data_IF_018414823041
#
_entry.id   IF_018414823041
#
_cell.length_a   1.000
_cell.length_b   1.000
_cell.length_c   1.000
_cell.angle_alpha   90.00
_cell.angle_beta   90.00
_cell.angle_gamma   90.00
#
_symmetry.space_group_name_H-M   'P 1'
#
loop_
_entity.id
_entity.type
_entity.pdbx_description
1 polymer ?
#
# COMPACT_ATOMS: atom_id res chain seq x y z
N UNK A 1 -27.09 31.61 19.89
CA UNK A 1 -26.41 32.52 19.14
C UNK A 1 -25.10 32.08 19.38
N UNK A 2 -24.61 30.52 18.48
CA UNK A 2 -23.00 30.36 18.73
C UNK A 2 -22.94 29.98 17.14
N UNK A 3 -22.52 30.69 16.19
CA UNK A 3 -21.87 30.29 14.50
C UNK A 3 -21.28 29.05 15.30
N UNK A 4 -21.65 28.07 14.44
CA UNK A 4 -21.16 26.48 13.93
C UNK A 4 -20.32 27.16 12.32
N UNK A 5 -18.77 26.73 12.20
CA UNK A 5 -17.99 27.08 11.13
C UNK A 5 -17.87 25.82 10.48
N UNK A 6 -18.45 25.57 9.55
CA UNK A 6 -18.31 23.94 8.47
C UNK A 6 -16.83 24.26 8.05
N UNK A 7 -16.14 23.74 8.37
CA UNK A 7 -15.17 23.50 6.73
C UNK A 7 -15.54 22.57 5.52
N UNK A 8 -14.83 24.06 4.63
CA UNK A 8 -15.42 23.37 3.28
C UNK A 8 -13.92 23.06 2.89
N UNK A 9 -14.05 21.38 2.91
CA UNK A 9 -13.08 21.24 1.87
C UNK A 9 -13.11 21.04 0.51
N UNK A 10 -12.21 22.00 -0.51
CA UNK A 10 -12.29 22.26 -1.59
C UNK A 10 -11.89 20.83 -2.65
N UNK A 11 -12.64 19.82 -3.02
CA UNK A 11 -12.41 18.92 -4.16
C UNK A 11 -12.36 19.45 -5.41
N UNK A 12 -10.87 20.06 -6.00
CA UNK A 12 -10.76 20.45 -7.24
C UNK A 12 -11.38 19.43 -8.72
N UNK A 13 -12.07 19.35 -8.76
CA UNK A 13 -12.49 18.81 -10.38
C UNK A 13 -12.62 19.95 -11.16
N UNK A 14 -11.69 19.53 -11.67
CA UNK A 14 -10.94 20.08 -13.29
C UNK A 14 -11.93 19.22 -14.30
N UNK A 15 -13.17 19.86 -14.30
CA UNK A 15 -14.33 19.83 -15.89
C UNK A 15 -13.30 19.83 -16.97
N UNK A 16 -12.83 19.46 -18.47
CA UNK A 16 -12.87 20.12 -19.36
C UNK A 16 -13.36 20.84 -19.92
N UNK A 17 -13.31 21.76 -20.36
CA UNK A 17 -14.09 22.92 -21.23
C UNK A 17 -13.44 22.83 -22.44
N UNK A 18 -14.27 22.85 -23.20
CA UNK A 18 -14.58 22.47 -25.67
C UNK A 18 -13.98 24.37 -25.87
N UNK A 19 -13.10 24.29 -26.33
CA UNK A 19 -12.77 25.11 -27.73
C UNK A 19 -12.30 25.14 -28.84
N UNK A 20 -12.69 25.81 -29.58
CA UNK A 20 -12.86 25.16 -30.88
C UNK A 20 -12.33 25.17 -32.20
N UNK A 21 -12.41 24.02 -33.15
CA UNK A 21 -11.50 24.11 -34.54
C UNK A 21 -10.68 25.04 -35.07
N UNK A 22 -9.87 25.43 -35.38
CA UNK A 22 -9.23 26.00 -36.63
C UNK A 22 -8.68 25.31 -37.78
N UNK A 23 -9.28 25.55 -38.76
CA UNK A 23 -8.89 25.33 -40.05
C UNK A 23 -7.84 24.70 -40.39
N UNK A 24 -7.75 23.51 -41.34
CA UNK A 24 -6.62 23.15 -43.10
C UNK A 24 -6.00 24.19 -42.96
N UNK A 25 -4.87 23.10 -42.90
CA UNK A 25 -3.42 23.73 -44.27
C UNK A 25 -2.81 22.60 -44.90
N UNK A 26 -3.30 22.31 -45.75
CA UNK A 26 -2.03 21.14 -46.65
C UNK A 26 -1.32 21.95 -47.15
N UNK A 27 0.00 21.32 -47.06
CA UNK A 27 0.87 21.09 -48.36
C UNK A 27 1.87 20.80 -48.57
N UNK A 28 1.39 19.11 -49.33
CA UNK A 28 2.70 18.58 -50.39
C UNK A 28 3.87 18.10 -49.34
N UNK A 29 3.76 16.68 -49.51
CA UNK A 29 4.75 15.57 -50.01
C UNK A 29 6.40 16.10 -50.98
N UNK A 30 7.23 15.53 -50.47
CA UNK A 30 8.52 15.43 -51.58
C UNK A 30 9.14 14.39 -51.02
N UNK A 31 9.32 13.27 -51.34
CA UNK A 31 10.07 12.09 -51.49
C UNK A 31 11.59 12.68 -52.03
N UNK A 32 12.52 11.55 -50.65
CA UNK A 32 13.57 11.34 -51.37
C UNK A 32 13.99 10.19 -50.69
N UNK A 33 15.62 8.95 -51.17
CA UNK A 33 15.53 7.98 -51.06
C UNK A 33 16.71 7.45 -50.66
N UNK A 34 17.04 6.86 -49.33
CA UNK A 34 18.19 5.81 -49.11
C UNK A 34 19.47 6.33 -49.04
N UNK A 35 20.63 5.62 -48.65
CA UNK A 35 20.59 4.54 -48.22
C UNK A 35 20.63 3.68 -46.63
N UNK A 36 21.01 2.60 -46.38
CA UNK A 36 21.35 1.86 -45.20
C UNK A 36 23.09 2.21 -44.50
N UNK A 37 23.30 2.09 -43.72
CA UNK A 37 24.32 1.85 -43.05
C UNK A 37 23.85 0.57 -41.67
N UNK A 38 24.18 -0.91 -42.07
CA UNK A 38 24.42 -1.81 -40.74
C UNK A 38 25.76 -1.25 -40.11
N UNK A 39 24.87 -1.70 -38.70
CA UNK A 39 26.14 -1.52 -37.69
C UNK A 39 25.78 -2.84 -36.85
N UNK A 40 26.51 -4.01 -36.92
CA UNK A 40 26.63 -5.03 -36.03
C UNK A 40 27.00 -4.65 -34.77
N UNK A 41 26.93 -4.13 -33.75
CA UNK A 41 27.62 -4.03 -32.52
C UNK A 41 27.18 -5.10 -31.51
N UNK A 42 28.63 -6.19 -31.24
CA UNK A 42 28.45 -7.53 -30.63
C UNK A 42 28.11 -7.07 -29.32
N UNK A 43 27.30 -7.92 -28.46
CA UNK A 43 27.29 -8.31 -27.11
C UNK A 43 28.19 -9.09 -26.19
N UNK A 44 28.82 -7.91 -25.35
CA UNK A 44 29.73 -8.60 -24.15
C UNK A 44 29.05 -9.16 -23.17
N UNK A 45 29.56 -10.39 -22.44
CA UNK A 45 28.47 -10.20 -21.08
C UNK A 45 29.32 -9.84 -19.75
N UNK A 46 28.34 -9.10 -18.84
CA UNK A 46 28.81 -8.89 -17.36
C UNK A 46 29.04 -9.86 -16.60
N UNK A 47 30.56 -10.26 -16.17
CA UNK A 47 30.71 -10.72 -15.30
C UNK A 47 30.88 -10.34 -13.49
N UNK A 48 30.46 -11.24 -12.95
CA UNK A 48 30.32 -12.03 -11.46
C UNK A 48 30.98 -10.45 -11.15
N UNK A 49 30.16 -9.63 -9.89
CA UNK A 49 31.15 -8.51 -8.86
C UNK A 49 30.36 -9.38 -7.57
N UNK A 50 31.40 -9.91 -6.99
CA UNK A 50 31.27 -10.21 -5.35
C UNK A 50 31.20 -9.84 -4.73
N UNK A 51 30.23 -9.68 -3.63
CA UNK A 51 30.03 -8.41 -2.57
C UNK A 51 31.20 -8.13 -1.69
N UNK A 52 31.18 -7.14 -1.17
CA UNK A 52 32.39 -6.51 -0.55
C UNK A 52 31.64 -6.91 1.27
N UNK A 53 32.73 -7.33 2.15
CA UNK A 53 32.80 -6.81 3.41
C UNK A 53 32.10 -5.99 4.21
N UNK A 54 31.42 -6.43 4.75
CA UNK A 54 30.69 -5.62 5.97
C UNK A 54 31.60 -4.99 7.17
N UNK A 55 32.08 -3.81 7.18
CA UNK A 55 32.92 -3.37 8.62
C UNK A 55 31.71 -3.08 9.48
N UNK A 56 32.16 -3.53 10.97
CA UNK A 56 30.84 -3.43 11.94
C UNK A 56 31.08 -2.45 11.95
N UNK A 57 29.58 -1.19 12.29
CA UNK A 57 29.44 -0.30 12.82
C UNK A 57 28.60 -0.50 14.38
N UNK A 58 28.81 0.05 15.27
CA UNK A 58 28.61 0.48 16.14
C UNK A 58 26.89 0.08 16.71
N UNK A 59 26.59 -0.63 16.90
CA UNK A 59 24.93 -0.71 16.96
C UNK A 59 24.29 0.07 18.35
N UNK A 60 24.01 1.11 18.50
CA UNK A 60 22.64 1.93 19.37
C UNK A 60 22.02 0.77 19.70
N UNK A 61 22.46 0.52 21.21
CA UNK A 61 21.41 -0.37 21.91
C UNK A 61 19.68 0.26 22.11
N UNK A 62 19.32 0.99 21.60
CA UNK A 62 17.61 1.05 20.94
C UNK A 62 16.77 0.69 20.19
N UNK A 63 18.00 -0.80 19.48
CA UNK A 63 17.02 -1.52 18.67
C UNK A 63 16.59 -3.00 18.96
N UNK A 64 16.61 -2.78 20.24
CA UNK A 64 16.25 -4.72 20.57
C UNK A 64 15.06 -4.46 21.60
N UNK A 65 14.14 -5.08 21.25
CA UNK A 65 12.47 -5.64 21.77
C UNK A 65 12.49 -6.31 22.95
N UNK A 66 12.00 -6.01 24.06
CA UNK A 66 11.91 -6.98 25.06
C UNK A 66 10.97 -8.00 24.57
N UNK A 67 11.33 -9.57 25.43
CA UNK A 67 11.01 -10.87 25.26
C UNK A 67 9.34 -10.36 25.17
N UNK A 68 8.61 -9.77 26.04
CA UNK A 68 7.04 -9.47 26.19
C UNK A 68 7.05 -9.16 24.98
N UNK A 69 7.63 -7.78 24.12
CA UNK A 69 6.58 -7.64 23.21
C UNK A 69 7.38 -7.86 21.96
N UNK A 70 8.12 -8.80 22.11
CA UNK A 70 8.74 -10.38 21.03
C UNK A 70 7.64 -11.30 20.92
N UNK A 71 7.38 -11.64 22.12
CA UNK A 71 6.20 -12.75 22.09
C UNK A 71 4.92 -11.94 21.79
N UNK A 72 4.62 -11.07 21.83
CA UNK A 72 3.32 -9.83 21.61
C UNK A 72 3.27 -10.17 19.98
N UNK A 73 4.16 -9.57 19.88
CA UNK A 73 3.81 -9.45 18.11
C UNK A 73 4.08 -10.64 17.28
N UNK A 74 4.57 -11.63 18.06
CA UNK A 74 4.94 -13.19 17.57
C UNK A 74 3.52 -13.69 17.70
N UNK A 75 2.47 -13.14 18.82
CA UNK A 75 1.17 -13.55 18.61
C UNK A 75 0.34 -13.18 17.86
N UNK A 76 0.44 -11.91 17.46
CA UNK A 76 -0.17 -11.03 16.60
C UNK A 76 -0.37 -11.72 15.21
N UNK A 77 1.71 -12.22 14.63
CA UNK A 77 2.11 -12.53 13.25
C UNK A 77 0.93 -13.72 13.15
N UNK A 78 1.24 -14.51 14.29
CA UNK A 78 -0.16 -16.24 13.96
C UNK A 78 -1.37 -15.94 13.87
N UNK A 79 -1.40 -14.55 14.00
CA UNK A 79 -3.48 -14.70 14.20
C UNK A 79 -3.71 -14.43 12.30
N UNK A 80 -2.50 -14.06 12.11
CA UNK A 80 -2.84 -13.49 10.22
C UNK A 80 -2.50 -14.48 9.49
N UNK A 81 -1.56 -15.61 9.78
CA UNK A 81 -0.34 -16.15 9.32
C UNK A 81 -1.26 -17.80 9.22
N UNK A 82 -2.52 -17.77 9.82
CA UNK A 82 -3.30 -19.02 9.79
C UNK A 82 -3.62 -19.98 8.78
N UNK A 83 -3.64 -19.68 7.33
CA UNK A 83 -3.78 -19.67 6.12
C UNK A 83 -5.50 -20.54 6.06
N UNK A 84 -6.14 -19.56 6.43
CA UNK A 84 -7.92 -19.65 6.70
C UNK A 84 -8.32 -20.26 4.82
N UNK A 85 -9.16 -21.16 4.76
CA UNK A 85 -9.78 -21.66 3.63
C UNK A 85 -8.74 -22.65 3.01
N UNK A 86 -7.73 -22.79 3.93
CA UNK A 86 -5.94 -23.92 2.86
C UNK A 86 -5.89 -23.10 1.50
N UNK A 87 -5.39 -21.41 1.75
CA UNK A 87 -5.33 -20.97 0.20
C UNK A 87 -4.15 -21.17 -0.39
N UNK A 88 -3.31 -22.12 0.28
CA UNK A 88 -1.61 -22.19 0.35
C UNK A 88 -0.93 -20.88 1.49
N UNK A 89 -1.30 -19.81 1.44
CA UNK A 89 -0.76 -18.57 1.88
C UNK A 89 0.52 -18.88 2.98
N UNK A 90 0.35 -19.99 4.01
CA UNK A 90 1.37 -20.68 4.95
C UNK A 90 2.49 -20.58 3.92
N UNK A 91 2.48 -21.50 3.00
CA UNK A 91 3.84 -21.32 1.97
C UNK A 91 4.60 -20.13 1.70
N UNK A 92 3.69 -18.78 1.56
CA UNK A 92 4.23 -17.17 1.57
C UNK A 92 5.31 -16.65 2.66
N UNK A 93 4.61 -17.21 3.38
CA UNK A 93 5.35 -16.19 4.88
C UNK A 93 7.01 -16.61 4.58
N UNK A 94 7.83 -15.20 4.98
CA UNK A 94 8.94 -14.90 5.32
C UNK A 94 9.17 -14.88 6.49
N UNK A 95 10.12 -15.71 7.11
CA UNK A 95 10.76 -15.46 8.64
C UNK A 95 11.17 -14.50 9.13
N UNK A 96 11.00 -13.77 9.91
CA UNK A 96 11.17 -12.10 10.28
C UNK A 96 10.74 -10.89 9.11
N UNK A 97 9.98 -11.35 8.31
CA UNK A 97 9.68 -10.17 7.72
C UNK A 97 8.50 -9.23 8.49
N UNK A 98 7.74 -9.85 8.87
CA UNK A 98 7.24 -9.41 9.80
C UNK A 98 7.28 -8.52 10.60
N UNK A 99 8.52 -8.89 11.42
CA UNK A 99 9.22 -8.29 12.71
C UNK A 99 9.81 -6.76 12.43
N UNK A 100 10.54 -6.99 11.06
CA UNK A 100 11.55 -6.26 10.15
C UNK A 100 10.41 -5.12 9.76
N UNK A 101 9.35 -5.03 9.46
CA UNK A 101 8.31 -4.48 8.81
C UNK A 101 7.31 -3.29 9.78
N UNK A 102 7.17 -4.52 10.57
CA UNK A 102 6.77 -3.22 11.82
C UNK A 102 7.62 -2.54 12.56
N UNK A 103 8.86 -3.32 13.15
CA UNK A 103 10.00 -2.13 13.42
C UNK A 103 10.01 -0.99 12.71
N UNK A 104 10.47 -0.99 11.26
CA UNK A 104 10.43 -0.15 9.87
C UNK A 104 9.17 0.91 9.98
N UNK A 105 8.02 0.27 10.10
CA UNK A 105 6.80 1.31 10.58
C UNK A 105 6.39 1.98 11.47
N UNK A 106 6.94 1.64 12.38
CA UNK A 106 6.76 2.00 14.00
C UNK A 106 7.53 3.11 13.91
N UNK A 107 8.96 3.23 13.60
CA UNK A 107 10.11 3.92 13.56
C UNK A 107 10.70 4.69 12.01
N UNK A 108 9.33 4.56 12.02
CA UNK A 108 9.78 5.69 10.58
C UNK A 108 10.79 6.77 10.49
N UNK A 109 11.71 7.42 10.10
CA UNK A 109 12.43 8.71 10.05
C UNK A 109 12.63 8.98 8.92
N UNK A 110 12.30 10.54 7.97
CA UNK A 110 12.67 10.96 6.99
C UNK A 110 13.96 11.10 6.64
N UNK A 111 14.43 10.34 5.48
CA UNK A 111 15.08 10.01 5.37
C UNK A 111 16.05 11.63 4.54
N UNK A 112 17.28 11.81 4.52
CA UNK A 112 18.10 12.92 4.21
C UNK A 112 18.10 13.22 2.79
N UNK A 113 17.72 12.21 2.37
CA UNK A 113 18.01 12.32 0.70
C UNK A 113 16.70 12.35 -0.05
N UNK A 114 15.76 12.64 0.52
CA UNK A 114 14.50 12.97 -0.13
C UNK A 114 14.10 14.64 0.06
N UNK A 115 13.87 14.96 -1.14
CA UNK A 115 13.92 16.36 -1.81
C UNK A 115 12.54 17.10 -0.65
N UNK A 116 13.19 18.30 -0.36
CA UNK A 116 11.81 18.96 0.41
C UNK A 116 10.63 19.73 -0.62
N UNK A 117 9.62 20.13 -0.05
CA UNK A 117 8.45 20.37 -0.74
C UNK A 117 8.30 21.90 -0.80
N UNK A 118 8.01 22.59 -1.68
CA UNK A 118 8.18 24.06 -2.05
C UNK A 118 7.01 24.78 -1.29
N UNK A 119 5.86 23.73 -0.54
CA UNK A 119 4.22 23.89 0.08
C UNK A 119 4.89 24.05 1.52
N UNK A 120 6.09 23.56 2.39
CA UNK A 120 6.37 22.96 3.48
C UNK A 120 6.98 24.61 3.88
N UNK A 121 7.45 25.95 3.75
CA UNK A 121 7.94 26.89 4.31
C UNK A 121 6.91 27.54 4.70
N UNK A 122 5.84 27.41 5.34
CA UNK A 122 4.99 27.56 6.28
C UNK A 122 4.07 27.25 7.44
N UNK A 123 4.66 26.99 8.29
CA UNK A 123 4.14 26.88 9.46
C UNK A 123 5.73 27.12 10.86
N UNK A 124 5.66 28.52 11.12
CA UNK A 124 6.25 29.01 11.92
C UNK A 124 6.30 29.14 13.60
N UNK A 125 6.07 28.04 14.11
CA UNK A 125 5.70 27.49 15.36
C UNK A 125 5.70 25.87 15.81
N UNK A 126 6.84 25.76 16.59
CA UNK A 126 7.43 24.25 17.10
C UNK A 126 8.05 23.49 15.84
N UNK A 127 9.31 22.92 16.91
CA UNK A 127 10.32 22.05 16.35
C UNK A 127 9.66 21.18 15.34
N UNK A 128 9.26 21.56 14.53
CA UNK A 128 8.02 20.27 13.57
C UNK A 128 9.83 19.97 12.72
N UNK A 129 10.40 18.73 12.99
CA UNK A 129 10.99 18.46 11.52
C UNK A 129 10.16 17.88 10.23
N UNK A 130 10.58 17.65 9.35
CA UNK A 130 9.73 17.14 8.24
C UNK A 130 9.20 15.73 8.35
N UNK A 131 8.12 15.61 8.55
CA UNK A 131 7.49 14.01 8.65
C UNK A 131 7.59 13.38 7.39
N UNK A 132 7.60 11.94 7.46
CA UNK A 132 7.77 10.76 7.33
C UNK A 132 7.25 10.79 5.99
N UNK A 133 7.07 10.22 4.98
CA UNK A 133 6.00 10.17 3.76
C UNK A 133 5.97 8.74 3.50
N UNK A 134 4.07 8.54 3.79
CA UNK A 134 4.12 6.52 3.31
C UNK A 134 3.40 6.55 2.27
N UNK A 135 3.95 5.86 1.19
CA UNK A 135 3.10 5.77 -0.11
C UNK A 135 2.21 4.23 0.07
N UNK A 136 0.91 4.37 0.31
CA UNK A 136 0.40 3.21 0.07
C UNK A 136 -0.53 3.16 -1.01
N UNK A 137 -0.54 2.09 -1.79
CA UNK A 137 -0.80 1.50 -2.94
C UNK A 137 -1.60 0.32 -3.00
N UNK A 138 -2.76 0.28 -3.27
CA UNK A 138 -3.91 -0.39 -3.07
C UNK A 138 -5.07 -0.72 -4.02
N UNK A 139 -5.53 -1.21 -4.25
CA UNK A 139 -6.69 -1.24 -5.42
C UNK A 139 -6.58 -2.71 -5.95
N UNK A 140 -7.81 -3.93 -6.06
CA UNK A 140 -7.67 -5.17 -7.12
C UNK A 140 -8.49 -4.83 -7.79
N UNK A 141 -8.80 -4.75 -9.24
CA UNK A 141 -10.24 -5.18 -9.81
C UNK A 141 -10.24 -6.00 -10.40
N UNK A 142 -10.28 -7.00 -9.45
CA UNK A 142 -10.71 -8.49 -9.64
C UNK A 142 -12.12 -9.21 -10.40
N UNK A 143 -13.16 -8.11 -9.95
CA UNK A 143 -14.49 -8.42 -10.34
C UNK A 143 -14.46 -7.97 -12.04
N UNK A 144 -13.87 -8.23 -12.72
CA UNK A 144 -13.63 -7.64 -13.94
C UNK A 144 -14.56 -7.27 -14.89
N UNK A 145 -15.44 -7.86 -14.54
CA UNK A 145 -17.33 -7.60 -15.76
C UNK A 145 -18.07 -6.63 -14.73
N UNK A 146 -17.74 -6.05 -13.76
CA UNK A 146 -18.20 -5.39 -12.65
C UNK A 146 -17.61 -4.18 -12.90
N UNK A 147 -18.86 -2.83 -12.59
CA UNK A 147 -18.27 -1.40 -12.49
C UNK A 147 -18.77 -1.11 -11.36
N UNK A 148 -18.00 -0.07 -9.64
CA UNK A 148 -16.41 -0.68 -10.37
C UNK A 148 -16.05 -2.14 -10.18
N UNK A 149 -14.76 -2.24 -10.78
CA UNK A 149 -14.56 -3.52 -10.79
C UNK A 149 -13.91 -4.44 -9.33
N UNK A 150 -13.99 -3.04 -7.92
CA UNK A 150 -13.21 -3.19 -7.36
C UNK A 150 -13.21 -4.38 -5.76
N UNK A 151 -13.04 -4.87 -5.29
CA UNK A 151 -12.94 -6.18 -4.50
C UNK A 151 -12.27 -5.41 -2.81
N UNK A 152 -13.05 -6.08 -1.83
CA UNK A 152 -13.00 -5.66 -0.76
C UNK A 152 -11.73 -5.50 -0.02
N UNK A 153 -11.04 -6.77 -0.33
CA UNK A 153 -10.14 -6.97 0.39
C UNK A 153 -9.08 -5.78 0.16
N UNK A 154 -7.83 -5.23 0.83
CA UNK A 154 -7.22 -3.87 0.57
C UNK A 154 -7.96 -2.64 0.66
N UNK A 155 -8.77 -1.99 0.74
CA UNK A 155 -9.34 -1.04 0.74
C UNK A 155 -9.46 -1.01 2.33
N UNK A 156 -9.99 -1.57 2.84
CA UNK A 156 -9.58 -1.60 5.09
C UNK A 156 -8.32 -1.06 5.08
N UNK A 157 -7.28 -2.49 4.91
CA UNK A 157 -6.25 -2.53 5.48
C UNK A 157 -5.84 -0.94 5.07
N UNK A 158 -6.13 -0.65 4.04
CA UNK A 158 -5.43 0.90 3.32
C UNK A 158 -5.75 1.60 4.01
N UNK A 159 -6.91 1.94 4.71
CA UNK A 159 -7.41 2.55 5.78
C UNK A 159 -6.92 2.92 6.76
N UNK A 160 -6.84 1.56 7.63
CA UNK A 160 -6.17 0.96 8.69
C UNK A 160 -4.85 1.72 8.67
N UNK A 161 -3.98 1.57 8.04
CA UNK A 161 -2.75 2.06 7.38
C UNK A 161 -2.58 3.13 7.72
N UNK A 162 -3.48 4.25 6.95
CA UNK A 162 -3.33 5.44 6.72
C UNK A 162 -3.97 6.33 8.07
N UNK A 163 -4.57 5.78 8.97
CA UNK A 163 -4.88 6.01 10.07
C UNK A 163 -3.38 5.67 11.43
N UNK A 164 -2.99 4.64 11.11
CA UNK A 164 -1.46 4.47 11.86
C UNK A 164 -0.92 5.60 11.35
N UNK A 165 -0.71 5.58 9.99
CA UNK A 165 0.58 6.30 9.78
C UNK A 165 0.83 8.02 10.21
N UNK A 166 -0.68 8.07 10.11
CA UNK A 166 -1.35 9.57 10.77
C UNK A 166 -0.80 9.50 11.94
N UNK A 167 -1.17 8.48 13.17
CA UNK A 167 -0.97 8.24 14.81
C UNK A 167 0.53 8.34 14.89
N UNK A 168 1.28 7.69 14.06
CA UNK A 168 2.47 7.96 14.21
C UNK A 168 3.66 8.85 13.99
N UNK A 169 2.75 10.11 13.08
CA UNK A 169 2.89 11.55 12.78
C UNK A 169 3.48 11.31 11.56
N UNK A 170 3.09 10.41 10.48
CA UNK A 170 3.82 10.63 8.94
C UNK A 170 2.61 11.16 8.20
N UNK A 171 2.76 11.57 7.24
CA UNK A 171 2.06 12.04 6.17
C UNK A 171 2.04 10.57 5.04
N UNK A 172 1.14 10.63 5.01
CA UNK A 172 0.05 9.71 3.78
C UNK A 172 -0.62 9.90 2.51
N UNK A 173 -0.06 9.37 1.27
CA UNK A 173 -0.54 9.17 -0.01
C UNK A 173 -1.16 8.33 -0.55
N UNK A 174 -2.18 7.45 -0.55
CA UNK A 174 -3.24 6.35 -0.83
C UNK A 174 -2.90 6.33 -2.23
N UNK A 175 -2.70 6.15 -3.32
CA UNK A 175 -2.78 5.65 -4.46
C UNK A 175 -3.11 4.37 -5.10
N UNK A 176 -4.37 4.82 -5.96
CA UNK A 176 -4.90 3.51 -6.79
C UNK A 176 -4.95 3.81 -8.30
N UNK A 177 -6.07 3.49 -8.61
CA UNK A 177 -6.38 3.00 -9.82
C UNK A 177 -7.96 4.20 -10.54
N UNK A 178 -7.85 4.67 -11.66
CA UNK A 178 -9.67 5.18 -11.83
C UNK A 178 -10.26 4.80 -11.33
N UNK A 179 -10.29 3.19 -12.05
CA UNK A 179 -11.61 2.22 -12.11
C UNK A 179 -11.79 1.89 -10.14
N UNK A 180 -10.93 2.08 -9.50
CA UNK A 180 -11.02 2.05 -7.81
C UNK A 180 -11.31 3.28 -7.49
N UNK A 181 -11.62 4.22 -7.98
CA UNK A 181 -11.40 5.68 -7.28
C UNK A 181 -12.85 6.23 -6.65
N UNK A 182 -13.86 5.50 -7.11
CA UNK A 182 -14.71 5.95 -6.08
C UNK A 182 -15.54 5.16 -4.75
N UNK A 183 -14.83 3.66 -4.91
CA UNK A 183 -14.39 2.99 -3.63
C UNK A 183 -13.67 3.75 -3.00
N UNK A 184 -12.42 3.85 -3.15
CA UNK A 184 -11.97 4.78 -2.05
C UNK A 184 -11.76 6.27 -1.48
N UNK A 185 -12.66 7.14 -2.77
CA UNK A 185 -13.15 7.83 -1.86
C UNK A 185 -14.13 7.96 -0.95
N UNK A 186 -15.15 6.96 -0.95
CA UNK A 186 -15.95 6.93 -0.38
C UNK A 186 -15.38 6.58 1.27
N UNK A 187 -14.74 5.22 1.38
CA UNK A 187 -13.98 4.66 2.48
C UNK A 187 -13.35 6.02 2.70
N UNK A 188 -12.48 6.43 1.82
CA UNK A 188 -11.40 7.61 2.80
C UNK A 188 -11.98 8.89 3.32
N UNK A 189 -13.63 9.32 2.57
CA UNK A 189 -14.01 10.74 3.42
C UNK A 189 -14.47 9.43 4.96
N UNK A 190 -15.06 8.52 4.82
CA UNK A 190 -15.74 8.03 6.28
C UNK A 190 -14.44 7.64 7.27
N UNK A 191 -12.94 7.27 6.48
CA UNK A 191 -12.06 7.37 7.51
C UNK A 191 -11.71 8.89 8.17
N UNK A 192 -11.85 10.06 7.22
CA UNK A 192 -11.27 11.46 7.54
C UNK A 192 -12.70 12.25 8.64
N UNK A 193 -14.38 11.03 8.56
CA UNK A 193 -14.93 11.46 9.77
C UNK A 193 -14.50 11.15 10.77
N UNK A 194 -14.12 9.50 11.08
CA UNK A 194 -13.81 9.13 12.08
C UNK A 194 -12.25 9.90 12.99
N UNK A 195 -11.29 10.27 11.96
CA UNK A 195 -10.03 10.80 12.34
C UNK A 195 -10.72 12.43 12.68
N UNK A 196 -11.12 12.87 12.45
CA UNK A 196 -11.64 14.44 12.40
C UNK A 196 -11.48 14.84 13.95
N UNK A 197 -11.93 14.06 14.83
CA UNK A 197 -11.89 14.19 16.53
C UNK A 197 -10.24 14.01 17.42
N UNK A 198 -9.53 12.77 16.96
CA UNK A 198 -8.60 12.08 17.12
C UNK A 198 -7.17 12.41 16.34
N UNK A 199 -7.37 12.56 15.35
CA UNK A 199 -5.70 13.01 14.52
C UNK A 199 -5.85 13.69 12.45
N UNK A 200 -4.95 14.27 12.77
CA UNK A 200 -4.94 15.74 11.37
C UNK A 200 -5.06 14.20 10.14
N UNK A 201 -6.32 14.55 9.55
CA UNK A 201 -6.69 13.93 8.11
C UNK A 201 -5.97 14.81 7.50
N UNK A 202 -5.48 15.89 7.49
CA UNK A 202 -4.58 16.81 6.67
C UNK A 202 -3.47 16.17 5.95
N UNK A 203 -3.28 15.31 6.64
CA UNK A 203 -2.09 14.73 6.73
C UNK A 203 -2.05 13.45 5.28
N UNK A 204 -3.29 12.96 5.27
CA UNK A 204 -3.75 12.18 4.10
C UNK A 204 -3.96 12.61 2.66
N UNK A 205 -2.89 12.21 1.77
CA UNK A 205 -3.54 12.64 0.00
C UNK A 205 -4.21 11.30 -0.39
N UNK A 206 -4.58 11.90 -1.28
CA UNK A 206 -4.80 10.68 -2.48
C UNK A 206 -4.42 11.03 -3.99
N UNK A 207 -4.62 9.90 -4.70
CA UNK A 207 -3.43 10.37 -6.15
C UNK A 207 -4.51 8.72 -6.48
N UNK A 208 -5.16 9.03 -7.79
CA UNK A 208 -5.04 8.16 -8.80
C UNK A 208 -4.81 8.27 -9.99
N UNK A 209 -4.25 6.88 -10.51
CA UNK A 209 -4.02 6.79 -12.15
C UNK A 209 -4.43 5.52 -13.21
N UNK A 210 -4.97 6.24 -13.97
CA UNK A 210 -5.32 5.42 -14.83
C UNK A 210 -5.15 3.88 -15.17
N UNK A 211 -5.65 3.13 -15.44
CA UNK A 211 -5.55 1.52 -16.05
C UNK A 211 -5.00 2.28 -17.43
N UNK A 212 -3.92 1.74 -18.48
CA UNK A 212 -3.56 2.11 -19.51
C UNK A 212 -2.72 1.36 -19.91
N UNK A 213 -2.57 0.43 -21.18
CA UNK A 213 -1.56 -0.24 -22.22
C UNK A 213 0.09 0.61 -22.28
N UNK A 214 -0.25 1.92 -21.90
CA UNK A 214 0.96 2.84 -22.05
C UNK A 214 0.95 4.04 -21.26
N UNK A 215 1.79 4.31 -20.07
CA UNK A 215 2.03 5.40 -19.41
C UNK A 215 2.31 6.48 -20.21
N UNK A 216 1.39 7.82 -19.86
CA UNK A 216 1.69 8.68 -20.10
C UNK A 216 2.88 9.41 -19.50
N UNK A 217 3.83 10.49 -20.60
CA UNK A 217 5.01 11.11 -19.50
C UNK A 217 4.42 11.85 -18.47
N UNK A 218 3.78 12.39 -18.56
CA UNK A 218 3.07 13.12 -16.98
C UNK A 218 2.53 12.31 -15.91
N UNK A 219 1.91 11.11 -16.56
CA UNK A 219 2.02 9.59 -15.53
C UNK A 219 3.20 9.33 -14.72
N UNK A 220 3.94 8.93 -15.41
CA UNK A 220 5.86 8.75 -15.35
C UNK A 220 6.05 9.42 -14.72
N UNK A 221 5.90 11.12 -14.61
CA UNK A 221 6.61 12.40 -13.89
C UNK A 221 5.73 12.22 -13.04
N UNK A 222 4.69 12.08 -12.52
CA UNK A 222 3.68 12.41 -10.80
C UNK A 222 4.18 10.85 -10.32
N UNK A 223 4.39 9.94 -11.19
CA UNK A 223 4.52 8.28 -10.44
C UNK A 223 6.16 8.87 -9.93
N UNK A 224 7.23 9.21 -10.49
CA UNK A 224 8.73 9.88 -10.03
C UNK A 224 8.54 10.63 -8.84
N UNK A 225 7.68 11.67 -8.91
CA UNK A 225 7.63 12.99 -7.93
C UNK A 225 6.98 11.96 -6.62
N UNK A 226 6.35 11.42 -6.85
CA UNK A 226 5.48 10.59 -5.47
C UNK A 226 6.91 9.88 -5.22
N UNK A 227 6.93 9.04 -5.47
CA UNK A 227 8.16 7.76 -5.46
C UNK A 227 9.28 8.98 -4.32
N UNK A 228 9.83 9.48 -5.27
CA UNK A 228 11.00 10.59 -4.80
C UNK A 228 10.71 11.38 -3.20
N UNK A 229 9.55 11.47 -2.79
CA UNK A 229 9.03 11.97 -1.67
C UNK A 229 8.96 11.07 -0.84
N UNK A 230 9.19 10.04 -1.06
CA UNK A 230 9.02 8.66 -0.29
C UNK A 230 10.05 8.11 1.10
N UNK A 231 9.54 8.26 2.15
CA UNK A 231 10.50 7.28 2.81
C UNK A 231 10.20 6.25 3.10
N UNK A 232 8.55 5.47 3.12
CA UNK A 232 8.59 4.35 2.67
C UNK A 232 7.54 3.88 1.85
N UNK A 233 7.32 2.76 1.04
CA UNK A 233 6.21 2.38 0.32
C UNK A 233 5.63 1.05 0.61
N UNK A 234 4.27 0.91 0.84
CA UNK A 234 3.81 -0.34 1.44
C UNK A 234 2.09 -0.45 0.20
N UNK A 235 2.40 -1.67 -0.39
CA UNK A 235 1.39 -1.99 -0.94
C UNK A 235 0.55 -2.88 -0.42
N UNK A 236 -0.73 -2.82 -0.55
CA UNK A 236 -1.58 -3.73 0.19
C UNK A 236 -3.00 -3.56 -1.13
N UNK A 237 -2.57 -5.94 -1.30
CA UNK A 237 -3.71 -6.15 -1.97
C UNK A 237 -3.44 -5.29 -3.42
N UNK A 238 -2.38 -4.91 -3.87
CA UNK A 238 -2.35 -4.43 -5.08
C UNK A 238 -1.82 -5.27 -6.16
N UNK A 239 -2.42 -5.27 -7.15
CA UNK A 239 -2.12 -6.43 -8.31
C UNK A 239 -0.88 -5.67 -8.75
N UNK A 240 0.26 -6.77 -9.26
CA UNK A 240 1.81 -6.94 -9.77
C UNK A 240 1.75 -7.67 -10.95
N UNK A 241 2.78 -7.17 -11.77
CA UNK A 241 2.94 -7.75 -12.80
C UNK A 241 3.79 -9.17 -12.36
N UNK A 242 2.79 -10.34 -13.87
CA UNK A 242 3.72 -11.37 -14.12
C UNK A 242 5.19 -11.40 -14.53
N UNK A 243 6.22 -12.52 -15.12
CA UNK A 243 6.82 -12.77 -15.96
C UNK A 243 6.64 -12.16 -17.32
N UNK A 244 5.64 -11.97 -17.92
CA UNK A 244 5.27 -11.47 -19.22
C UNK A 244 5.01 -9.97 -19.03
N UNK A 245 4.85 -9.10 -18.05
CA UNK A 245 4.51 -7.87 -17.69
C UNK A 245 2.97 -7.88 -17.34
N UNK A 246 2.08 -8.69 -17.51
CA UNK A 246 0.84 -8.40 -17.13
C UNK A 246 0.60 -8.67 -15.79
N UNK A 247 -0.83 -7.98 -15.28
CA UNK A 247 -1.33 -8.09 -14.06
C UNK A 247 -2.63 -9.02 -14.17
N UNK A 248 -2.42 -10.34 -13.33
CA UNK A 248 -3.77 -11.31 -13.47
C UNK A 248 -4.50 -11.31 -12.31
N UNK A 249 -5.74 -11.69 -12.32
CA UNK A 249 -6.75 -12.24 -10.62
C UNK A 249 -6.15 -13.55 -11.02
N UNK A 250 -6.44 -14.32 -9.48
CA UNK A 250 -6.28 -15.77 -9.17
C UNK A 250 -7.12 -16.88 -10.33
N UNK A 251 -8.03 -16.30 -11.00
CA UNK A 251 -8.47 -16.66 -12.22
C UNK A 251 -8.38 -17.18 -13.49
N UNK A 252 -6.72 -16.13 -13.31
CA UNK A 252 -5.72 -15.66 -14.89
C UNK A 252 -6.54 -14.78 -15.96
N UNK A 253 -7.49 -14.14 -15.54
CA UNK A 253 -7.60 -13.14 -16.38
C UNK A 253 -6.61 -11.96 -16.35
N UNK A 254 -6.40 -11.52 -17.52
CA UNK A 254 -5.60 -10.42 -17.84
C UNK A 254 -6.12 -9.11 -17.21
N UNK A 255 -5.73 -8.57 -16.62
CA UNK A 255 -6.58 -7.05 -15.79
C UNK A 255 -5.68 -6.07 -16.61
N UNK A 256 -4.75 -6.25 -17.40
CA UNK A 256 -3.75 -5.54 -18.12
C UNK A 256 -4.56 -5.17 -19.12
N UNK A 257 -4.92 -5.61 -20.21
CA UNK A 257 -5.81 -5.69 -20.98
C UNK A 257 -7.01 -5.36 -21.49
N UNK A 258 -7.59 -5.29 -20.03
CA UNK A 258 -8.40 -4.78 -19.95
C UNK A 258 -8.60 -3.31 -19.25
N UNK A 259 -7.17 -2.19 -19.07
CA UNK A 259 -6.75 -0.97 -18.39
C UNK A 259 -7.65 -1.19 -17.35
N UNK A 260 -7.31 -1.68 -16.75
CA UNK A 260 -8.07 -2.10 -15.35
C UNK A 260 -7.09 -1.58 -14.21
N UNK A 261 -5.48 -1.67 -14.33
CA UNK A 261 -4.38 -1.47 -13.53
C UNK A 261 -3.45 -0.86 -14.04
N UNK A 262 -3.39 0.53 -13.22
CA UNK A 262 -2.46 1.73 -13.79
C UNK A 262 -1.24 1.01 -13.13
N UNK A 263 0.42 1.13 -13.72
CA UNK A 263 1.77 0.17 -13.74
C UNK A 263 2.23 0.86 -12.15
N UNK A 264 1.87 0.76 -11.47
CA UNK A 264 2.25 1.61 -9.78
C UNK A 264 3.30 1.03 -10.05
N UNK A 265 3.72 -0.21 -9.93
CA UNK A 265 5.10 -1.23 -9.79
C UNK A 265 6.00 -0.06 -9.83
N UNK A 266 6.48 0.89 -11.23
CA UNK A 266 7.04 0.86 -11.60
C UNK A 266 7.57 2.67 -10.51
N UNK A 267 6.57 2.70 -9.35
CA UNK A 267 7.12 3.53 -8.82
C UNK A 267 8.15 2.68 -7.75
N UNK A 268 8.52 1.49 -7.53
CA UNK A 268 9.72 0.54 -7.40
C UNK A 268 11.02 0.83 -7.94
N UNK A 269 11.10 1.03 -8.83
CA UNK A 269 11.78 1.46 -10.00
C UNK A 269 12.69 2.85 -9.91
N UNK A 270 11.68 3.45 -9.85
CA UNK A 270 12.11 4.83 -9.18
C UNK A 270 12.84 4.94 -8.02
N UNK A 271 12.68 4.33 -6.95
CA UNK A 271 12.78 4.56 -5.74
C UNK A 271 14.39 3.38 -5.62
N UNK A 272 14.90 2.68 -6.41
CA UNK A 272 16.06 2.05 -6.39
C UNK A 272 16.94 2.89 -5.59
N UNK A 273 17.74 4.18 -6.22
CA UNK A 273 18.57 5.22 -5.96
C UNK A 273 18.70 5.75 -4.54
N UNK A 274 17.33 5.84 -3.88
CA UNK A 274 16.85 6.70 -2.59
C UNK A 274 17.13 5.68 -1.02
N UNK A 275 16.81 4.30 -1.99
CA UNK A 275 17.09 3.18 -0.64
C UNK A 275 15.42 3.37 0.32
N UNK A 276 14.51 3.35 -0.47
CA UNK A 276 13.24 3.59 -0.23
C UNK A 276 13.00 2.05 0.24
N UNK A 277 12.28 1.62 1.33
CA UNK A 277 11.85 0.40 1.41
C UNK A 277 10.73 -0.04 0.97
N UNK A 278 10.42 -0.85 0.31
CA UNK A 278 8.99 -1.48 -0.07
C UNK A 278 9.15 -2.57 0.48
N UNK A 279 7.27 -2.36 1.56
CA UNK A 279 6.62 -3.42 2.11
C UNK A 279 5.58 -3.71 1.48
N UNK A 280 5.56 -5.21 0.81
CA UNK A 280 4.39 -6.00 0.01
C UNK A 280 3.44 -6.61 1.52
N UNK A 281 2.21 -6.25 1.20
CA UNK A 281 1.23 -7.30 1.85
C UNK A 281 0.02 -7.76 1.04
N UNK A 282 -0.07 -9.63 0.76
CA UNK A 282 -1.08 -10.13 -0.08
C UNK A 282 -1.08 -11.14 0.25
N UNK A 283 -2.16 -11.76 -0.09
CA UNK A 283 -2.35 -13.35 0.13
C UNK A 283 -2.65 -14.53 -1.00
N UNK A 284 -2.67 -13.83 -1.76
CA UNK A 284 -2.74 -14.85 -3.10
C UNK A 284 -1.54 -15.13 -4.38
N UNK A 285 -0.89 -14.35 -4.09
CA UNK A 285 0.90 -14.45 -4.79
C UNK A 285 1.18 -13.50 -6.45
N UNK A 286 -0.24 -13.02 -6.23
CA UNK A 286 0.28 -12.13 -7.84
C UNK A 286 0.20 -10.59 -7.81
N UNK A 287 -0.04 -10.43 -5.95
CA UNK A 287 0.03 -9.41 -5.48
C UNK A 287 1.64 -8.20 -5.59
N UNK A 288 1.77 -7.12 -5.51
CA UNK A 288 2.63 -6.24 -5.39
C UNK A 288 3.74 -6.61 -4.10
N UNK A 289 5.12 -7.39 -4.41
CA UNK A 289 5.68 -7.97 -3.08
C UNK A 289 6.02 -9.87 -3.20
N UNK A 290 5.31 -9.89 -4.04
CA UNK A 290 5.24 -11.57 -3.82
C UNK A 290 6.32 -11.93 -4.66
N UNK A 291 7.15 -11.00 -5.71
CA UNK A 291 8.20 -11.62 -6.38
C UNK A 291 9.23 -12.27 -5.52
N UNK A 292 9.28 -11.82 -3.90
CA UNK A 292 10.35 -12.27 -2.96
C UNK A 292 10.14 -13.89 -3.02
N UNK A 293 8.72 -13.84 -2.91
CA UNK A 293 8.55 -15.73 -2.69
C UNK A 293 8.00 -16.36 -3.81
N UNK A 294 8.57 -15.72 -5.35
CA UNK A 294 7.79 -16.18 -6.93
C UNK A 294 7.84 -17.95 -6.99
N UNK A 295 9.19 -18.72 -6.39
CA UNK A 295 9.21 -19.70 -6.52
C UNK A 295 8.31 -20.29 -5.74
N UNK A 296 7.57 -20.03 -4.57
CA UNK A 296 6.70 -20.66 -3.83
C UNK A 296 5.81 -20.26 -4.63
N UNK A 297 5.04 -19.45 -4.77
CA UNK A 297 3.72 -18.83 -5.59
C UNK A 297 3.81 -20.15 -6.41
N UNK A 298 4.84 -20.12 -7.66
CA UNK A 298 4.80 -20.82 -8.72
C UNK A 298 4.40 -22.57 -7.99
N UNK A 299 5.27 -23.18 -6.80
CA UNK A 299 5.07 -24.19 -6.59
C UNK A 299 3.50 -24.33 -5.84
N UNK A 300 3.38 -23.65 -4.92
CA UNK A 300 2.14 -23.60 -4.18
C UNK A 300 0.75 -23.20 -4.46
N UNK A 301 0.67 -22.36 -5.63
CA UNK A 301 -0.75 -21.23 -5.69
C UNK A 301 -1.27 -21.86 -6.85
N UNK A 302 -2.90 -22.13 -7.54
CA UNK A 302 -2.81 -22.04 -8.45
C UNK A 302 -2.59 -21.34 -9.17
N UNK A 303 -2.15 -21.76 -10.68
CA UNK A 303 -1.53 -20.84 -11.79
C UNK A 303 -0.52 -20.17 -11.44
N UNK A 304 0.29 -20.35 -10.64
CA UNK A 304 1.43 -19.37 -9.80
C UNK A 304 2.32 -19.07 -10.95
N UNK A 305 2.33 -19.53 -11.77
CA UNK A 305 3.66 -19.79 -13.28
C UNK A 305 2.94 -19.18 -13.97
N UNK A 306 1.52 -18.81 -14.30
CA UNK A 306 0.69 -17.46 -15.05
C UNK A 306 1.07 -16.46 -14.10
N UNK A 307 0.67 -16.55 -12.85
CA UNK A 307 -0.32 -15.40 -12.54
C UNK A 307 1.03 -14.18 -11.76
N UNK A 308 2.12 -15.47 -11.01
CA UNK A 308 2.98 -15.02 -10.08
C UNK A 308 3.66 -13.88 -10.15
N UNK A 309 3.41 -12.42 -9.36
CA UNK A 309 3.98 -11.28 -9.41
C UNK A 309 5.46 -11.77 -9.12
N UNK A 310 6.01 -10.65 -10.30
CA UNK A 310 7.83 -10.85 -9.85
C UNK A 310 8.60 -9.78 -9.72
N UNK A 311 7.70 -8.61 -8.92
CA UNK A 311 8.37 -7.74 -8.18
C UNK A 311 8.33 -8.03 -6.77
N UNK A 312 9.86 -7.45 -6.23
CA UNK A 312 9.91 -8.52 -4.61
C UNK A 312 9.79 -7.23 -4.22
N UNK A 313 9.15 -7.36 -2.62
CA UNK A 313 9.70 -6.53 -1.43
C UNK A 313 10.68 -6.72 -0.82
N UNK A 314 11.19 -5.93 -0.28
CA UNK A 314 11.69 -5.99 1.06
C UNK A 314 11.72 -6.52 1.83
N UNK A 315 10.58 -6.45 2.43
CA UNK A 315 9.65 -7.60 3.74
C UNK A 315 8.12 -7.12 2.64
N UNK A 316 8.13 -8.83 3.32
CA UNK A 316 7.08 -9.44 2.73
C UNK A 316 5.54 -9.82 4.14
N UNK A 317 4.48 -8.65 3.81
CA UNK A 317 3.32 -9.71 4.83
C UNK A 317 2.26 -10.66 3.95
N UNK A 318 2.44 -12.02 4.23
CA UNK A 318 1.47 -12.73 3.51
C UNK A 318 1.01 -13.40 4.63
N UNK A 319 -0.42 -12.98 4.57
CA UNK A 319 -2.02 -12.95 5.27
C UNK A 319 -2.60 -13.54 4.90
N UNK A 320 -3.41 -14.23 5.64
CA UNK A 320 -4.38 -15.28 4.80
C UNK A 320 -5.57 -14.11 4.47
N UNK A 321 -5.82 -12.74 4.78
CA UNK A 321 -6.28 -11.70 4.21
C UNK A 321 -5.41 -10.64 3.99
N UNK A 322 -5.32 -9.68 3.18
CA UNK A 322 -4.72 -8.63 2.92
C UNK A 322 -4.82 -7.28 3.96
N UNK A 323 -6.13 -7.43 4.24
CA UNK A 323 -6.61 -5.95 5.31
C UNK A 323 -6.07 -7.00 6.95
N UNK A 324 -5.89 -7.86 7.15
CA UNK A 324 -5.84 -8.66 8.51
C UNK A 324 -4.29 -8.53 8.26
N UNK A 325 -3.23 -8.63 7.59
CA UNK A 325 -1.88 -8.34 7.38
C UNK A 325 -1.87 -6.57 7.58
N UNK A 326 -2.49 -5.94 7.10
CA UNK A 326 -2.10 -4.23 7.87
C UNK A 326 -2.61 -4.64 9.19
N UNK A 327 -4.10 -4.91 9.75
CA UNK A 327 -4.14 -4.99 10.87
C UNK A 327 -3.23 -4.87 11.75
N UNK A 328 -2.45 -6.28 11.63
CA UNK A 328 -1.09 -7.13 12.49
C UNK A 328 -0.25 -5.60 11.93
N UNK A 329 0.36 -5.48 11.16
CA UNK A 329 1.62 -4.34 10.65
C UNK A 329 0.88 -2.87 12.04
N UNK A 330 -0.27 -2.64 12.02
CA UNK A 330 -0.67 -1.24 12.61
C UNK A 330 -0.86 -2.06 14.77
N UNK A 331 -1.29 -3.01 14.81
CA UNK A 331 -1.21 -3.73 15.66
C UNK A 331 0.39 -3.58 16.63
N UNK A 332 1.12 -4.35 15.72
CA UNK A 332 2.64 -4.64 15.92
C UNK A 332 3.17 -3.02 16.29
N UNK A 333 3.14 -2.31 14.94
CA UNK A 333 3.73 -0.92 15.08
C UNK A 333 3.57 -0.50 16.77
N UNK A 334 1.97 -0.04 17.39
CA UNK A 334 1.42 0.23 18.21
C UNK A 334 2.16 -0.07 19.46
N UNK A 335 2.56 -1.35 19.75
CA UNK A 335 3.40 -2.05 20.74
C UNK A 335 4.94 -1.43 20.72
N UNK A 336 5.74 -1.65 19.89
CA UNK A 336 6.91 -1.19 19.48
C UNK A 336 7.04 -0.09 19.60
N UNK A 337 5.85 0.88 19.56
CA UNK A 337 5.42 2.29 19.98
C UNK A 337 5.35 2.50 21.24
N UNK A 338 5.01 1.54 22.11
CA UNK A 338 4.47 1.70 23.43
C UNK A 338 5.89 1.43 24.81
N UNK A 339 6.57 0.51 24.04
CA UNK A 339 7.70 -0.12 24.45
C UNK A 339 8.96 1.02 24.16
N UNK A 340 9.12 1.77 23.48
CA UNK A 340 9.82 2.88 23.30
C UNK A 340 9.30 4.21 23.74
N UNK A 341 7.68 4.47 24.04
CA UNK A 341 7.71 5.17 24.93
C UNK A 341 7.62 5.09 26.29
N UNK A 342 7.77 3.83 27.04
CA UNK A 342 8.17 3.56 28.31
C UNK A 342 9.23 4.09 28.69
N UNK A 343 10.13 3.81 27.48
CA UNK A 343 11.80 3.76 28.05
C UNK A 343 12.15 5.39 27.63
N UNK A 344 11.33 6.22 27.25
CA UNK A 344 11.90 7.69 27.34
C UNK A 344 11.15 8.68 28.44
N UNK A 345 10.51 7.48 28.80
CA UNK A 345 9.72 8.56 30.15
C UNK A 345 8.39 8.83 29.58
N UNK A 346 8.03 9.03 28.49
CA UNK A 346 7.19 9.46 27.84
C UNK A 346 5.29 9.02 28.00
N UNK A 347 4.85 8.61 28.88
CA UNK A 347 4.02 7.99 29.60
C UNK A 347 3.21 7.63 28.76
N UNK A 348 2.81 6.71 27.78
CA UNK A 348 2.13 6.34 26.77
C UNK A 348 1.90 4.61 27.03
N UNK A 349 1.17 4.41 27.69
CA UNK A 349 0.80 2.73 27.60
C UNK A 349 0.27 2.14 26.55
N UNK A 350 0.90 0.69 26.27
CA UNK A 350 0.07 0.06 25.35
C UNK A 350 -1.31 -0.10 25.05
N UNK A 351 -2.39 0.17 25.83
CA UNK A 351 -3.70 0.36 25.96
C UNK A 351 -3.70 1.59 24.83
N UNK A 352 -3.12 2.49 25.52
CA UNK A 352 -3.58 4.29 24.89
C UNK A 352 -2.75 3.77 23.29
N UNK A 353 -1.38 3.35 22.37
CA UNK A 353 -1.10 3.43 21.35
C UNK A 353 -1.78 2.68 20.84
N UNK A 354 -2.09 1.50 20.87
CA UNK A 354 -3.26 0.25 20.88
C UNK A 354 -4.74 1.51 20.03
N UNK A 355 -5.06 1.80 21.12
CA UNK A 355 -6.56 2.85 20.61
C UNK A 355 -5.94 4.09 19.38
N UNK A 356 -4.91 4.56 20.04
CA UNK A 356 -4.37 5.48 18.72
C UNK A 356 -3.79 5.02 17.25
N UNK A 357 -3.30 3.76 16.83
CA UNK A 357 -3.28 3.15 16.13
C UNK A 357 -4.06 2.31 15.07
N UNK A 358 -4.99 1.89 16.01
CA UNK A 358 -6.03 0.54 15.28
C UNK A 358 -7.45 1.74 15.62
N UNK A 359 -8.13 1.18 14.08
CA UNK A 359 -9.55 1.74 14.07
C UNK A 359 -10.03 0.03 15.38
N UNK A 360 -11.36 0.64 15.65
CA UNK A 360 -12.11 -0.28 16.15
C UNK A 360 -13.04 -1.19 14.93
N UNK A 361 -13.89 -2.25 15.95
CA UNK A 361 -14.74 -2.94 14.99
C UNK A 361 -16.06 -2.29 14.12
N UNK A 362 -16.04 -1.32 14.87
CA UNK A 362 -17.32 -0.83 14.58
C UNK A 362 -16.86 0.36 13.31
N UNK A 363 -15.66 1.12 13.49
CA UNK A 363 -14.75 1.51 12.43
C UNK A 363 -14.74 0.93 11.27
N UNK A 364 -14.07 -0.03 11.43
CA UNK A 364 -13.64 -0.96 10.30
C UNK A 364 -14.98 -1.05 9.05
N UNK A 365 -15.84 -1.21 10.35
CA UNK A 365 -17.30 -2.23 9.46
C UNK A 365 -17.76 -0.96 9.13
N UNK A 366 -17.69 0.64 9.48
CA UNK A 366 -18.39 0.95 9.04
C UNK A 366 -17.74 2.05 7.70
N UNK A 367 -16.51 1.86 7.10
CA UNK A 367 -15.54 2.00 6.26
C UNK A 367 -15.91 1.23 5.10
N UNK A 368 -16.04 -0.54 5.59
CA UNK A 368 -16.49 -1.27 4.61
C UNK A 368 -17.81 -1.26 4.34
N UNK A 369 -18.64 -0.60 4.85
CA UNK A 369 -20.12 -0.52 4.32
C UNK A 369 -20.17 0.79 3.47
N UNK A 370 -19.39 2.03 3.53
CA UNK A 370 -19.41 2.71 2.91
C UNK A 370 -18.59 2.15 1.51
N UNK A 371 -17.43 1.96 1.43
CA UNK A 371 -17.05 1.18 0.30
C UNK A 371 -17.57 0.25 -0.73
N UNK A 372 -18.30 -0.57 0.13
CA UNK A 372 -19.73 -1.19 -0.45
C UNK A 372 -20.97 -0.47 -1.35
N UNK A 373 -21.21 0.92 -0.78
CA UNK A 373 -22.45 1.01 -1.14
C UNK A 373 -21.75 2.35 -2.54
N UNK A 374 -20.71 2.79 -2.53
CA UNK A 374 -19.89 2.71 -3.51
C UNK A 374 -19.69 1.68 -4.81
N UNK A 375 -20.32 0.54 -4.52
CA UNK A 375 -19.68 -0.27 -5.37
C UNK A 375 -18.82 -1.44 -5.30
N UNK A 376 -18.26 -1.62 -4.28
CA UNK A 376 -17.54 -2.70 -3.93
C UNK A 376 -18.09 -3.81 -3.80
N UNK A 377 -17.14 -5.15 -3.99
CA UNK A 377 -17.90 -6.28 -3.75
C UNK A 377 -16.97 -7.44 -3.39
N UNK A 378 -17.21 -8.38 -2.61
CA UNK A 378 -16.54 -9.63 -2.48
C UNK A 378 -15.63 -10.05 -3.69
N UNK A 379 -13.79 -10.22 -3.17
CA UNK A 379 -13.43 -10.90 -4.37
C UNK A 379 -13.95 -12.30 -5.34
N UNK A 380 -14.27 -13.24 -4.51
CA UNK A 380 -14.61 -14.30 -4.54
C UNK A 380 -16.08 -14.77 -5.23
N UNK A 381 -16.95 -14.23 -4.51
CA UNK A 381 -18.36 -14.48 -4.68
C UNK A 381 -18.88 -13.53 -4.96
N UNK A 382 -18.60 -11.95 -5.00
CA UNK A 382 -19.36 -11.32 -5.91
C UNK A 382 -20.34 -10.63 -5.14
N UNK A 383 -20.45 -10.83 -4.06
CA UNK A 383 -21.45 -10.25 -3.03
C UNK A 383 -21.37 -8.45 -3.14
N UNK A 384 -22.31 -8.07 -2.81
CA UNK A 384 -22.57 -6.48 -2.83
C UNK A 384 -23.66 -6.41 -1.76
N UNK A 385 -24.90 -7.29 -1.29
CA UNK A 385 -25.62 -7.27 -0.31
C UNK A 385 -25.48 -7.17 0.83
N UNK A 386 -24.32 -8.13 1.28
CA UNK A 386 -23.65 -8.35 2.42
C UNK A 386 -22.49 -7.89 2.80
N UNK A 387 -21.63 -7.39 4.16
CA UNK A 387 -20.20 -7.37 3.99
C UNK A 387 -19.50 -8.76 4.51
N UNK A 388 -18.70 -9.09 3.06
CA UNK A 388 -17.89 -10.05 3.04
C UNK A 388 -16.54 -9.57 1.97
N UNK A 389 -15.75 -10.10 2.83
CA UNK A 389 -14.32 -10.21 2.64
C UNK A 389 -13.57 -11.53 2.17
N UNK A 390 -13.07 -11.56 0.86
CA UNK A 390 -12.51 -13.18 0.64
C UNK A 390 -13.59 -14.40 1.06
N UNK A 391 -14.42 -14.25 0.18
CA UNK A 391 -15.60 -15.01 0.64
C UNK A 391 -16.10 -15.39 2.18
N UNK A 392 -15.57 -15.02 2.95
CA UNK A 392 -16.04 -14.75 4.50
C UNK A 392 -16.96 -14.08 4.71
N UNK A 393 -18.03 -13.89 5.26
CA UNK A 393 -18.64 -12.13 6.25
C UNK A 393 -17.50 -11.90 7.13
N UNK A 394 -17.98 -10.07 6.95
CA UNK A 394 -17.11 -9.34 7.35
C UNK A 394 -16.63 -9.77 9.07
N UNK A 395 -18.04 -10.42 9.80
CA UNK A 395 -17.44 -10.84 11.04
C UNK A 395 -15.65 -11.19 11.25
N UNK A 396 -15.78 -12.18 10.35
CA UNK A 396 -13.98 -13.12 10.35
C UNK A 396 -13.22 -12.12 10.54
N UNK A 397 -12.75 -10.74 9.76
CA UNK A 397 -12.06 -9.67 9.98
C UNK A 397 -12.65 -9.16 10.87
N UNK A 398 -13.41 -8.39 11.71
CA UNK A 398 -13.85 -8.04 12.93
C UNK A 398 -13.12 -9.06 13.98
N UNK A 399 -12.94 -9.97 13.89
CA UNK A 399 -12.64 -11.49 15.22
C UNK A 399 -11.19 -11.33 15.06
N UNK A 400 -10.54 -11.18 14.00
CA UNK A 400 -9.19 -11.24 13.56
C UNK A 400 -8.89 -9.78 14.34
N UNK A 401 -9.62 -8.60 13.99
CA UNK A 401 -8.98 -7.42 14.38
C UNK A 401 -9.01 -7.41 16.09
N UNK A 402 -10.14 -7.35 16.45
CA UNK A 402 -10.43 -8.19 17.70
C UNK A 402 -8.92 -8.90 18.96
N UNK A 403 -8.97 -9.99 18.09
CA UNK A 403 -7.32 -11.17 18.41
C UNK A 403 -6.31 -10.43 18.21
N UNK A 404 -6.27 -9.49 17.42
CA UNK A 404 -5.18 -8.72 17.16
C UNK A 404 -5.22 -7.55 18.80
N UNK A 405 -5.89 -6.95 19.12
CA UNK A 405 -6.08 -6.58 20.19
C UNK A 405 -5.74 -7.16 21.52
N UNK A 406 -6.48 -8.38 21.45
CA UNK A 406 -6.07 -9.56 22.51
C UNK A 406 -4.74 -9.60 22.76
N UNK A 407 -4.16 -10.17 21.81
CA UNK A 407 -2.77 -10.38 22.19
C UNK A 407 -2.00 -9.19 22.06
N UNK A 408 -2.32 -8.46 22.13
CA UNK A 408 -1.36 -6.90 22.51
C UNK A 408 -1.76 -6.64 23.75
N UNK A 409 -2.78 -6.56 24.38
CA UNK A 409 -3.30 -6.39 25.50
C UNK A 409 -2.86 -7.22 26.68
N UNK A 410 -2.45 -8.49 26.37
CA UNK A 410 -2.45 -9.68 27.35
C UNK A 410 -3.55 -10.48 27.95
N UNK A 411 -4.76 -10.11 27.09
CA UNK A 411 -5.92 -10.82 27.73
C UNK A 411 -6.05 -12.07 26.52
N UNK A 412 -5.68 -12.90 26.70
CA UNK A 412 -5.85 -14.19 26.42
C UNK A 412 -6.46 -15.28 27.29
#
# INVERSE_FOLDING_TARGET
MIISKALLVNLVITSKKNFPRASSFTLSSSSSSSPHRHLQSQTRPLSSILPRSIMSLNVSTSNVLSDETLSKVSKIHSIVSSDVNDRGMKHLIVDGDFLEAAKLFARLTRSKNTPEQPSQRQSTTDNDGIRPTVLLLSGFPCLVDHDPPTETDGPNGTFALAYCAVALGYRCVIVTDECNAKVFEAGLKSLLEIMSLTHDGSLIDFKVFEGRDVITLEDENNMKELASMADLIVACERAGPASDGNCYTMRGIDMTSRKLIAPLHKMMEYTKNNRVTFIGIGDGGNELGMGKVIERVKRHIPMGETIGCVVPADYLIAASVSNWGAYALCGAAALIRAEDSDSDGSCSSTPAWMKKCLVTEEEDLNILKECMKAGCRDGVNGRLDEPFVDGMPAEKSLECLRAIWDAALGES
#
